data_IF_551647511354
#
_entry.id   IF_551647511354
#
_cell.length_a   1.000
_cell.length_b   1.000
_cell.length_c   1.000
_cell.angle_alpha   90.00
_cell.angle_beta   90.00
_cell.angle_gamma   90.00
#
_symmetry.space_group_name_H-M   'P 1'
#
loop_
_entity.id
_entity.type
_entity.pdbx_description
1 polymer ?
#
# COMPACT_ATOMS: atom_id res chain seq x y z
N UNK A 1 -50.70 7.04 0.78
CA UNK A 1 -49.82 7.31 1.81
C UNK A 1 -48.56 5.93 1.79
N UNK A 2 -47.45 6.31 1.28
CA UNK A 2 -46.24 5.55 1.09
C UNK A 2 -45.48 5.02 2.45
N UNK A 3 -45.60 4.34 2.90
CA UNK A 3 -45.13 3.85 4.45
C UNK A 3 -43.29 3.63 4.17
N UNK A 4 -42.36 4.65 4.82
CA UNK A 4 -41.05 4.21 4.62
C UNK A 4 -40.78 2.78 4.96
N UNK A 5 -39.82 1.98 4.36
CA UNK A 5 -39.40 0.70 4.78
C UNK A 5 -38.28 0.83 5.68
N UNK A 6 -38.64 1.17 6.81
CA UNK A 6 -36.98 1.66 7.86
C UNK A 6 -36.34 -0.06 7.57
N UNK A 7 -35.05 0.32 7.22
CA UNK A 7 -34.29 -0.78 6.83
C UNK A 7 -33.75 -0.87 7.91
N UNK A 8 -34.08 -1.92 8.99
CA UNK A 8 -32.93 -1.84 10.17
C UNK A 8 -31.60 -2.88 9.73
N UNK A 9 -30.87 -2.03 9.87
CA UNK A 9 -29.16 -2.47 9.61
C UNK A 9 -28.47 -2.80 10.66
N UNK A 10 -29.07 -4.81 11.18
CA UNK A 10 -28.77 -5.35 12.31
C UNK A 10 -26.96 -5.54 12.16
N UNK A 11 -26.52 -4.45 13.41
CA UNK A 11 -25.32 -4.85 13.27
C UNK A 11 -24.77 -6.40 13.26
N UNK A 12 -23.58 -6.65 12.21
CA UNK A 12 -23.05 -7.78 11.94
C UNK A 12 -22.41 -8.62 13.00
N UNK A 13 -22.76 -9.83 13.02
CA UNK A 13 -22.21 -11.03 13.85
C UNK A 13 -20.92 -11.65 13.45
N UNK A 14 -19.87 -12.00 13.53
CA UNK A 14 -18.86 -13.10 13.64
C UNK A 14 -19.11 -14.38 13.48
N UNK A 15 -18.91 -14.82 12.68
CA UNK A 15 -19.25 -16.27 11.77
C UNK A 15 -18.11 -17.48 12.38
N UNK A 16 -18.31 -18.45 13.04
CA UNK A 16 -16.97 -19.72 12.71
C UNK A 16 -17.06 -19.76 11.68
N UNK A 17 -15.40 -20.29 11.48
CA UNK A 17 -14.65 -20.05 9.92
C UNK A 17 -14.17 -21.85 10.28
N UNK A 18 -14.45 -22.65 11.21
CA UNK A 18 -13.44 -24.28 11.09
C UNK A 18 -14.31 -24.84 12.17
N UNK A 19 -13.78 -25.79 12.44
CA UNK A 19 -14.14 -26.81 13.40
C UNK A 19 -14.66 -26.50 15.42
N UNK A 20 -13.49 -25.30 15.62
CA UNK A 20 -13.32 -24.60 16.34
C UNK A 20 -14.83 -23.70 16.88
N UNK A 21 -15.91 -23.32 17.51
CA UNK A 21 -16.47 -22.78 17.20
C UNK A 21 -15.78 -21.40 18.07
N UNK A 22 -14.96 -21.01 18.53
CA UNK A 22 -14.20 -19.71 19.48
C UNK A 22 -13.33 -19.54 18.38
N UNK A 23 -13.23 -19.99 17.01
CA UNK A 23 -12.14 -19.40 15.92
C UNK A 23 -13.34 -18.71 15.29
N UNK A 24 -13.53 -17.20 15.04
CA UNK A 24 -14.85 -16.75 14.44
C UNK A 24 -14.24 -15.39 13.29
N UNK A 25 -14.92 -15.32 11.87
CA UNK A 25 -14.40 -13.99 11.28
C UNK A 25 -15.81 -13.26 10.87
N UNK A 26 -15.43 -12.36 10.40
CA UNK A 26 -16.10 -11.71 10.17
C UNK A 26 -15.63 -10.81 8.78
N UNK A 27 -16.16 -10.52 7.30
CA UNK A 27 -15.50 -9.34 6.31
C UNK A 27 -16.24 -7.98 7.00
N UNK A 28 -14.87 -7.50 6.23
CA UNK A 28 -15.17 -6.02 6.70
C UNK A 28 -15.78 -5.28 5.52
N UNK A 29 -16.87 -4.29 5.92
CA UNK A 29 -17.62 -3.18 5.35
C UNK A 29 -17.56 -1.96 5.37
N UNK A 30 -17.21 -0.75 5.06
CA UNK A 30 -17.56 0.45 5.38
C UNK A 30 -18.75 0.56 6.11
N UNK A 31 -18.86 1.47 7.54
CA UNK A 31 -20.06 1.87 7.52
C UNK A 31 -21.06 0.61 8.26
N UNK A 32 -20.44 -0.19 8.42
CA UNK A 32 -21.25 -1.30 9.54
C UNK A 32 -20.73 -1.50 10.73
N UNK A 33 -21.28 -1.93 11.73
CA UNK A 33 -21.47 -2.17 13.28
C UNK A 33 -20.80 -3.77 13.32
N UNK A 34 -19.44 -4.32 13.91
CA UNK A 34 -19.61 -5.57 14.35
C UNK A 34 -19.92 -5.88 15.09
N UNK A 35 -20.68 -6.64 15.58
CA UNK A 35 -21.31 -7.01 16.84
C UNK A 35 -20.54 -7.73 18.23
N UNK A 36 -19.65 -7.88 19.07
CA UNK A 36 -18.97 -8.53 19.67
C UNK A 36 -19.42 -8.59 21.67
N UNK A 37 -20.20 -10.24 21.13
CA UNK A 37 -20.40 -10.59 22.55
C UNK A 37 -19.37 -11.03 23.65
N UNK A 38 -18.73 -10.70 24.55
CA UNK A 38 -17.22 -11.31 25.61
C UNK A 38 -18.17 -12.07 26.74
N UNK A 39 -17.66 -13.19 27.68
CA UNK A 39 -18.03 -13.32 28.54
C UNK A 39 -16.87 -12.78 29.79
N UNK A 40 -17.18 -12.82 31.09
CA UNK A 40 -16.91 -12.42 32.17
C UNK A 40 -15.60 -13.95 32.40
N UNK A 41 -14.30 -13.46 32.57
CA UNK A 41 -13.05 -14.26 32.66
C UNK A 41 -12.45 -14.85 31.56
N UNK A 42 -13.00 -14.26 30.13
CA UNK A 42 -12.58 -14.49 28.68
C UNK A 42 -12.11 -13.45 28.40
N UNK A 43 -11.22 -13.64 27.08
CA UNK A 43 -10.92 -12.77 26.15
C UNK A 43 -11.30 -13.00 25.06
N UNK A 44 -11.29 -11.84 24.14
CA UNK A 44 -11.43 -11.58 22.61
C UNK A 44 -10.43 -11.11 22.32
N UNK A 45 -9.83 -11.88 21.20
CA UNK A 45 -8.74 -11.33 20.33
C UNK A 45 -9.27 -11.01 19.04
N UNK A 46 -8.85 -9.66 18.72
CA UNK A 46 -9.38 -9.22 17.13
C UNK A 46 -7.98 -9.54 16.29
N UNK A 47 -7.85 -9.53 15.21
CA UNK A 47 -6.94 -9.53 14.22
C UNK A 47 -7.38 -8.90 13.15
N UNK A 48 -6.88 -8.25 12.76
CA UNK A 48 -6.85 -7.00 11.70
C UNK A 48 -6.32 -7.84 10.64
N UNK A 49 -6.31 -7.06 9.26
CA UNK A 49 -5.51 -7.56 8.34
C UNK A 49 -4.09 -7.13 8.22
N UNK A 50 -3.18 -8.31 7.64
CA UNK A 50 -1.85 -8.49 7.78
C UNK A 50 -1.06 -7.06 7.56
N UNK A 51 -1.08 -6.65 6.73
CA UNK A 51 -1.00 -5.20 6.06
C UNK A 51 -1.10 -4.17 7.30
N UNK A 52 -2.32 -4.33 8.24
CA UNK A 52 -2.53 -2.69 8.72
C UNK A 52 -1.75 -3.00 10.01
N UNK A 53 -1.73 -1.63 10.36
CA UNK A 53 -2.07 -1.30 12.18
C UNK A 53 -2.08 -0.39 12.59
N UNK A 54 -2.84 -0.90 13.95
CA UNK A 54 -3.97 -0.02 14.72
C UNK A 54 -2.81 1.34 15.08
N UNK A 55 -3.41 2.30 14.76
CA UNK A 55 -3.54 3.57 15.46
C UNK A 55 -3.93 4.43 16.07
N UNK A 56 -4.91 4.59 16.09
CA UNK A 56 -6.06 4.55 17.56
C UNK A 56 -6.80 3.60 17.75
N UNK A 57 -7.31 3.75 19.49
CA UNK A 57 -8.44 3.11 19.69
C UNK A 57 -9.18 3.92 20.74
N UNK A 58 -9.87 4.13 20.17
CA UNK A 58 -11.25 4.57 21.44
C UNK A 58 -12.74 3.82 21.89
N UNK A 59 -12.74 3.97 23.05
CA UNK A 59 -13.87 3.00 23.69
C UNK A 59 -14.77 3.92 24.24
N UNK A 60 -16.17 3.79 24.62
CA UNK A 60 -16.45 4.77 25.35
C UNK A 60 -17.37 4.32 26.58
N UNK A 61 -16.80 3.40 27.12
CA UNK A 61 -16.40 2.91 28.70
C UNK A 61 -15.52 2.17 28.66
N UNK A 62 -14.53 2.39 29.41
CA UNK A 62 -13.08 1.69 29.66
C UNK A 62 -13.47 1.65 30.84
N UNK A 63 -14.32 1.56 31.91
CA UNK A 63 -14.20 1.02 32.99
C UNK A 63 -15.12 -0.43 33.01
N UNK A 64 -15.69 -0.79 32.10
CA UNK A 64 -16.56 -2.00 32.00
C UNK A 64 -15.82 -2.81 31.05
N UNK A 65 -14.58 -2.24 30.07
CA UNK A 65 -13.82 -3.43 29.15
C UNK A 65 -12.65 -2.43 29.19
N UNK A 66 -11.75 -3.75 29.53
CA UNK A 66 -9.98 -3.47 29.25
C UNK A 66 -9.80 -3.72 28.03
N UNK A 67 -8.92 -2.92 26.94
CA UNK A 67 -8.74 -3.04 25.91
C UNK A 67 -6.93 -3.33 25.50
N UNK A 68 -6.34 -3.75 25.11
CA UNK A 68 -4.99 -3.81 25.25
C UNK A 68 -4.41 -3.95 23.77
N UNK A 69 -3.75 -3.11 22.98
CA UNK A 69 -3.20 -3.53 22.10
C UNK A 69 -1.97 -4.64 22.36
N UNK A 70 -1.11 -5.25 20.81
CA UNK A 70 0.09 -5.89 20.97
C UNK A 70 0.96 -5.08 20.53
N UNK A 71 2.17 -5.02 20.82
CA UNK A 71 3.35 -4.70 20.32
C UNK A 71 2.96 -4.27 18.97
N UNK A 72 2.95 -5.09 18.03
CA UNK A 72 2.90 -4.49 16.80
C UNK A 72 2.10 -4.14 16.65
N UNK A 73 0.75 -3.70 17.08
CA UNK A 73 -0.19 -2.86 16.76
C UNK A 73 -1.27 -3.61 15.62
N UNK A 74 -0.98 -5.10 15.67
CA UNK A 74 -2.13 -5.48 14.80
C UNK A 74 -3.21 -6.44 15.24
N UNK A 75 -3.04 -6.83 16.63
CA UNK A 75 -4.02 -7.75 17.21
C UNK A 75 -4.64 -6.59 18.83
N UNK A 76 -5.87 -6.75 18.81
CA UNK A 76 -6.28 -6.08 19.94
C UNK A 76 -7.20 -7.22 20.69
N UNK A 77 -6.52 -7.21 22.05
CA UNK A 77 -7.07 -7.86 23.29
C UNK A 77 -8.20 -6.94 24.01
N UNK A 78 -9.51 -7.97 24.02
CA UNK A 78 -10.83 -7.37 24.41
C UNK A 78 -11.27 -8.10 25.65
N UNK A 79 -11.17 -7.41 26.97
CA UNK A 79 -11.74 -8.40 28.25
C UNK A 79 -12.70 -7.33 28.77
N UNK A 80 -14.07 -8.24 28.84
CA UNK A 80 -14.64 -7.42 29.95
C UNK A 80 -15.21 -7.56 31.47
N UNK A 81 -15.40 -6.65 31.76
CA UNK A 81 -15.22 -6.31 33.36
C UNK A 81 -15.71 -6.57 34.32
N UNK A 82 -17.11 -6.37 33.71
CA UNK A 82 -18.60 -6.10 34.90
C UNK A 82 -19.54 -7.24 33.42
N UNK A 83 -20.79 -7.62 34.37
CA UNK A 83 -21.55 -8.20 33.59
C UNK A 83 -22.67 -7.76 33.14
N UNK A 84 -23.42 -7.59 31.99
CA UNK A 84 -24.53 -7.25 31.11
C UNK A 84 -23.75 -5.63 30.97
N UNK A 85 -22.61 -5.19 30.41
CA UNK A 85 -22.19 -4.27 29.85
C UNK A 85 -22.40 -4.05 28.72
N UNK A 86 -22.46 -3.12 27.99
CA UNK A 86 -22.66 -2.40 26.34
C UNK A 86 -22.38 -0.81 26.52
N UNK A 87 -21.44 -1.38 25.07
CA UNK A 87 -20.18 0.40 25.03
C UNK A 87 -20.34 -0.42 23.76
N UNK A 88 -19.51 0.74 22.90
CA UNK A 88 -19.08 0.85 21.48
C UNK A 88 -17.53 1.16 21.61
N UNK A 89 -16.92 0.68 20.34
CA UNK A 89 -15.51 0.79 20.47
C UNK A 89 -15.27 1.38 18.95
N UNK A 90 -14.08 2.00 18.74
CA UNK A 90 -13.71 2.83 16.84
C UNK A 90 -12.01 2.33 17.70
N UNK A 91 -11.50 1.52 16.05
CA UNK A 91 -10.16 1.40 15.97
C UNK A 91 -10.16 1.54 14.59
N UNK A 92 -9.15 2.94 14.59
CA UNK A 92 -8.69 3.49 13.70
C UNK A 92 -6.82 2.44 12.68
N UNK A 93 -7.01 2.09 11.66
CA UNK A 93 -5.74 1.01 11.38
C UNK A 93 -5.31 3.00 9.96
N UNK A 94 -4.57 2.24 10.24
CA UNK A 94 -3.34 3.22 8.74
C UNK A 94 -4.40 2.79 7.15
N UNK A 95 -5.45 1.74 7.21
CA UNK A 95 -5.85 1.87 5.88
C UNK A 95 -7.18 2.07 6.59
N UNK A 96 -8.00 2.08 7.35
CA UNK A 96 -9.62 1.70 7.86
C UNK A 96 -10.10 1.93 8.61
N UNK A 97 -11.19 2.39 8.92
CA UNK A 97 -12.00 2.77 9.99
C UNK A 97 -12.80 1.09 10.49
N UNK A 98 -12.97 0.85 11.66
CA UNK A 98 -13.54 -0.14 12.77
C UNK A 98 -14.59 0.52 13.32
N UNK A 99 -15.90 -0.23 13.45
CA UNK A 99 -16.66 0.39 14.47
C UNK A 99 -17.62 -1.22 15.16
N UNK A 100 -17.43 -1.07 16.40
CA UNK A 100 -17.14 -2.20 16.90
C UNK A 100 -18.74 -1.82 18.42
N UNK A 101 -19.86 -3.05 18.32
CA UNK A 101 -20.89 -2.92 19.46
C UNK A 101 -20.04 -4.03 20.42
N UNK A 102 -19.87 -3.76 21.69
CA UNK A 102 -19.23 -4.63 22.66
C UNK A 102 -20.19 -4.69 23.83
N UNK A 103 -20.32 -6.02 23.71
CA UNK A 103 -22.09 -6.70 24.80
C UNK A 103 -21.53 -7.33 25.72
N UNK A 104 -21.40 -7.38 26.96
CA UNK A 104 -21.12 -8.89 28.07
C UNK A 104 -22.41 -9.70 28.25
N UNK A 105 -22.06 -10.95 27.73
CA UNK A 105 -22.78 -12.07 27.70
C UNK A 105 -22.66 -13.08 28.90
N UNK A 106 -23.61 -13.76 29.28
CA UNK A 106 -23.02 -15.28 29.70
C UNK A 106 -22.38 -16.03 29.18
N UNK A 107 -21.55 -17.03 29.12
CA UNK A 107 -20.67 -17.76 28.20
C UNK A 107 -21.35 -18.50 27.63
N UNK A 108 -20.88 -18.66 26.40
CA UNK A 108 -21.94 -19.72 24.82
C UNK A 108 -20.65 -20.85 24.76
N UNK A 109 -21.07 -21.79 24.31
CA UNK A 109 -20.28 -22.22 23.57
C UNK A 109 -19.65 -22.27 22.18
N UNK A 110 -20.56 -20.84 22.02
CA UNK A 110 -19.72 -20.34 20.74
C UNK A 110 -19.02 -19.37 21.36
N UNK A 111 -19.11 -18.54 22.37
CA UNK A 111 -18.50 -16.90 23.02
C UNK A 111 -16.84 -16.66 21.81
N UNK A 112 -16.78 -16.51 21.60
CA UNK A 112 -15.49 -16.17 20.80
C UNK A 112 -14.11 -15.63 21.20
N UNK A 113 -12.99 -16.55 21.10
CA UNK A 113 -11.93 -15.93 21.83
C UNK A 113 -10.72 -15.59 20.61
N UNK A 114 -11.13 -15.76 19.57
CA UNK A 114 -10.40 -14.75 18.47
C UNK A 114 -10.96 -14.80 17.08
N UNK A 115 -11.42 -13.25 16.90
CA UNK A 115 -12.28 -12.87 15.88
C UNK A 115 -11.36 -12.69 15.14
N UNK A 116 -11.04 -12.68 13.88
CA UNK A 116 -10.58 -11.95 12.18
C UNK A 116 -11.43 -11.59 11.55
N UNK A 117 -11.04 -9.95 11.32
CA UNK A 117 -11.86 -9.33 10.77
C UNK A 117 -11.14 -9.31 9.05
N UNK A 118 -11.63 -10.32 8.21
CA UNK A 118 -11.19 -10.68 6.81
C UNK A 118 -11.80 -9.17 6.18
N UNK A 119 -10.60 -8.71 5.30
CA UNK A 119 -10.57 -7.50 4.13
C UNK A 119 -10.64 -8.05 3.27
N UNK A 120 -11.86 -7.62 2.43
CA UNK A 120 -11.44 -7.47 0.71
C UNK A 120 -9.84 -7.39 0.93
N UNK A 121 -9.43 -8.64 0.28
CA UNK A 121 -8.00 -8.33 -0.47
C UNK A 121 -8.95 -7.27 -1.52
N UNK A 122 -7.92 -6.04 -1.78
CA UNK A 122 -7.68 -5.07 -2.60
C UNK A 122 -7.39 -6.18 -4.00
N UNK A 123 -7.96 -7.00 -4.32
CA UNK A 123 -7.67 -7.23 -5.63
C UNK A 123 -7.12 -6.42 -6.17
N UNK A 124 -5.74 -5.80 -6.11
CA UNK A 124 -5.05 -5.36 -7.12
C UNK A 124 -5.30 -5.96 -8.12
N UNK A 125 -6.04 -5.99 -8.63
CA UNK A 125 -6.13 -6.10 -10.32
C UNK A 125 -4.71 -6.48 -10.64
N UNK A 126 -4.17 -7.61 -11.09
CA UNK A 126 -2.72 -6.79 -11.13
C UNK A 126 -3.02 -6.94 -12.47
N UNK A 127 -2.86 -4.92 -12.46
CA UNK A 127 -3.09 -4.15 -13.63
C UNK A 127 -2.28 -5.01 -14.58
N UNK A 128 -3.05 -6.13 -15.54
CA UNK A 128 -2.66 -6.78 -16.54
C UNK A 128 -1.69 -5.95 -17.13
N UNK A 129 -0.11 -6.05 -17.07
CA UNK A 129 1.06 -4.91 -17.71
C UNK A 129 -0.16 -5.01 -19.23
N UNK A 130 -0.23 -3.70 -19.62
CA UNK A 130 -0.80 -3.81 -20.67
C UNK A 130 -0.24 -4.41 -21.69
N UNK A 131 0.11 -5.29 -22.56
CA UNK A 131 0.03 -6.57 -23.57
C UNK A 131 1.29 -5.38 -24.10
N UNK A 132 2.65 -5.70 -24.04
CA UNK A 132 3.69 -5.58 -24.01
C UNK A 132 3.35 -4.77 -25.64
N UNK A 133 3.73 -3.20 -25.68
CA UNK A 133 3.25 -2.19 -26.78
C UNK A 133 4.27 -3.49 -28.09
N UNK A 134 3.34 -3.14 -29.17
CA UNK A 134 3.88 -4.04 -30.31
C UNK A 134 5.22 -3.34 -30.40
N UNK A 135 6.24 -4.05 -31.10
CA UNK A 135 8.00 -3.98 -30.50
C UNK A 135 8.34 -2.50 -31.59
N UNK A 136 8.31 -1.61 -30.39
CA UNK A 136 8.53 -0.27 -30.46
C UNK A 136 10.01 -0.29 -31.19
N UNK A 137 10.37 0.37 -32.71
CA UNK A 137 11.41 0.34 -33.29
C UNK A 137 12.41 1.00 -32.20
N UNK A 138 12.96 0.51 -31.07
CA UNK A 138 13.64 1.09 -30.20
C UNK A 138 15.31 1.29 -31.15
N UNK A 139 15.66 2.97 -31.16
CA UNK A 139 16.47 3.13 -31.19
C UNK A 139 17.93 3.25 -30.03
N UNK A 140 18.86 2.25 -30.56
CA UNK A 140 20.21 2.05 -29.62
C UNK A 140 21.40 2.58 -30.64
N UNK A 141 21.40 4.13 -30.94
CA UNK A 141 22.15 4.58 -31.96
C UNK A 141 22.63 6.46 -31.30
N UNK A 142 23.45 5.42 -30.18
CA UNK A 142 23.71 6.61 -29.31
C UNK A 142 25.11 6.13 -29.33
N UNK A 143 26.32 6.80 -29.11
CA UNK A 143 27.31 7.63 -28.84
C UNK A 143 27.54 8.10 -27.75
N UNK A 144 28.32 7.51 -26.72
CA UNK A 144 28.76 8.19 -25.40
C UNK A 144 30.41 8.35 -25.46
N UNK A 145 30.33 9.56 -24.33
CA UNK A 145 32.07 10.27 -24.49
C UNK A 145 32.25 11.16 -22.89
N UNK A 146 33.02 11.07 -22.32
CA UNK A 146 33.89 12.35 -21.15
C UNK A 146 34.09 10.92 -19.94
N UNK A 147 33.41 11.38 -18.83
CA UNK A 147 33.85 10.07 -17.52
C UNK A 147 33.41 8.78 -17.46
N UNK A 148 34.22 8.05 -17.44
CA UNK A 148 33.89 6.39 -17.89
C UNK A 148 32.79 6.42 -16.72
N UNK A 149 33.10 6.61 -15.62
CA UNK A 149 32.42 6.15 -13.83
C UNK A 149 30.78 6.67 -14.45
N UNK A 150 30.85 7.66 -15.45
CA UNK A 150 29.11 8.17 -15.49
C UNK A 150 28.18 7.58 -16.53
N UNK A 151 29.36 6.48 -17.23
CA UNK A 151 28.75 6.62 -18.73
C UNK A 151 27.39 5.26 -18.55
N UNK A 152 26.18 5.21 -18.65
CA UNK A 152 25.37 3.99 -18.46
C UNK A 152 25.94 2.56 -19.38
N UNK A 153 25.89 1.72 -19.29
CA UNK A 153 26.15 0.41 -19.53
C UNK A 153 25.56 0.43 -21.04
N UNK A 154 24.23 0.78 -21.47
CA UNK A 154 23.30 0.40 -22.18
C UNK A 154 22.46 2.26 -22.26
N UNK A 155 21.78 2.52 -23.35
CA UNK A 155 21.08 3.99 -23.95
C UNK A 155 20.79 3.23 -24.92
N UNK A 156 18.94 3.38 -24.89
CA UNK A 156 18.03 3.50 -26.36
C UNK A 156 16.86 4.54 -26.29
N UNK A 157 16.19 4.60 -26.60
CA UNK A 157 15.03 5.26 -27.01
C UNK A 157 13.90 4.49 -27.45
N UNK A 158 12.41 4.66 -27.18
CA UNK A 158 11.19 4.18 -27.77
C UNK A 158 10.56 5.26 -28.67
N UNK A 159 11.44 6.48 -28.97
CA UNK A 159 11.26 7.58 -30.12
C UNK A 159 10.32 8.53 -29.30
N UNK A 160 9.55 8.53 -27.37
CA UNK A 160 9.01 9.19 -26.58
C UNK A 160 9.80 9.49 -25.19
N UNK A 161 10.50 7.96 -24.74
CA UNK A 161 11.76 8.23 -23.69
C UNK A 161 12.70 7.70 -23.96
N UNK A 162 13.68 8.06 -23.49
CA UNK A 162 15.11 7.71 -23.45
C UNK A 162 15.43 6.65 -21.99
N UNK A 163 15.90 5.63 -22.51
CA UNK A 163 16.13 4.42 -21.05
C UNK A 163 17.87 4.53 -21.29
N UNK A 164 18.33 4.49 -19.74
CA UNK A 164 19.35 4.84 -19.53
C UNK A 164 19.85 3.32 -18.25
N UNK A 165 20.26 2.54 -19.14
CA UNK A 165 20.43 1.26 -18.48
C UNK A 165 22.19 1.63 -17.24
N UNK A 166 22.50 1.13 -16.00
CA UNK A 166 23.68 1.59 -15.05
C UNK A 166 23.80 0.38 -14.67
N UNK A 167 25.07 -0.75 -14.20
CA UNK A 167 25.66 -1.17 -14.00
C UNK A 167 25.29 -1.33 -12.06
N UNK A 168 25.53 -2.64 -11.92
CA UNK A 168 24.83 -2.70 -9.92
C UNK A 168 25.44 -2.11 -9.54
N UNK A 169 25.34 -1.72 -8.27
CA UNK A 169 26.24 -0.76 -7.42
C UNK A 169 26.84 0.48 -7.76
N UNK A 170 26.33 1.37 -8.99
CA UNK A 170 27.07 2.81 -9.37
C UNK A 170 26.40 3.75 -8.95
N UNK A 171 26.59 4.40 -8.93
CA UNK A 171 26.32 6.13 -8.30
C UNK A 171 25.41 5.92 -9.65
N UNK A 172 24.08 6.46 -9.73
CA UNK A 172 23.07 7.23 -10.75
C UNK A 172 23.68 8.57 -10.77
N UNK A 173 23.84 9.16 -11.85
CA UNK A 173 24.57 10.54 -12.14
C UNK A 173 23.45 11.29 -12.66
N UNK A 174 23.53 12.76 -12.30
CA UNK A 174 21.97 13.34 -12.61
C UNK A 174 21.86 13.29 -14.41
N UNK A 175 20.76 13.53 -14.86
CA UNK A 175 20.80 13.93 -15.98
C UNK A 175 19.98 15.16 -16.86
N UNK A 176 20.99 15.88 -17.61
CA UNK A 176 20.05 16.58 -17.90
C UNK A 176 20.16 16.77 -19.83
N UNK A 177 18.74 17.16 -20.37
CA UNK A 177 18.92 16.94 -21.84
C UNK A 177 19.74 18.81 -22.36
N UNK A 178 20.60 18.14 -23.60
CA UNK A 178 21.14 19.43 -24.15
C UNK A 178 22.51 19.14 -23.69
N UNK A 179 23.77 20.10 -24.54
CA UNK A 179 25.25 19.70 -24.27
C UNK A 179 25.25 20.46 -22.55
N UNK A 180 26.83 20.35 -22.16
CA UNK A 180 26.87 20.88 -21.13
C UNK A 180 27.05 22.54 -21.11
N UNK A 181 26.76 23.25 -19.96
CA UNK A 181 26.46 24.60 -19.80
C UNK A 181 25.44 25.08 -20.05
N UNK A 182 25.28 26.30 -20.92
CA UNK A 182 23.62 26.76 -20.92
C UNK A 182 22.69 26.15 -21.31
N UNK A 183 23.01 25.66 -22.50
CA UNK A 183 22.35 24.44 -23.20
C UNK A 183 21.26 23.62 -22.05
N UNK A 184 21.92 22.90 -20.61
CA UNK A 184 21.63 21.88 -20.31
C UNK A 184 20.33 22.27 -19.74
N UNK A 185 18.88 21.48 -19.53
CA UNK A 185 17.74 21.29 -19.06
C UNK A 185 17.35 20.09 -18.12
N UNK A 186 17.16 20.62 -16.81
CA UNK A 186 16.66 19.35 -16.05
C UNK A 186 15.72 18.42 -16.54
N UNK A 187 15.96 17.55 -16.51
CA UNK A 187 14.44 16.33 -17.24
C UNK A 187 14.05 15.61 -15.89
N UNK A 188 13.08 15.19 -16.53
CA UNK A 188 11.66 14.54 -15.24
C UNK A 188 12.36 12.63 -15.59
N UNK A 189 12.49 12.12 -14.69
CA UNK A 189 13.10 10.80 -14.84
C UNK A 189 12.86 10.44 -13.41
N UNK A 190 12.64 8.89 -13.74
CA UNK A 190 12.76 8.14 -12.98
C UNK A 190 12.93 6.39 -12.41
N UNK A 191 13.66 6.52 -11.70
CA UNK A 191 14.25 4.70 -11.68
C UNK A 191 13.37 3.52 -11.68
N UNK A 192 13.87 2.52 -12.63
CA UNK A 192 12.49 1.50 -12.54
C UNK A 192 13.97 0.24 -12.25
N UNK A 193 14.19 -0.04 -11.57
CA UNK A 193 15.10 -0.95 -10.92
C UNK A 193 16.65 -0.48 -11.27
N UNK A 194 17.71 -0.95 -12.59
CA UNK A 194 18.80 -0.54 -12.99
C UNK A 194 18.08 0.85 -14.05
N UNK A 195 17.19 0.63 -14.79
CA UNK A 195 16.76 1.53 -15.58
C UNK A 195 16.58 2.71 -15.29
N UNK A 196 17.27 4.02 -15.59
CA UNK A 196 16.23 5.26 -15.12
C UNK A 196 16.11 5.70 -16.66
N UNK A 197 14.79 6.15 -16.63
CA UNK A 197 13.58 6.58 -17.57
C UNK A 197 13.21 8.35 -17.39
N UNK A 198 13.66 8.70 -18.78
CA UNK A 198 13.98 10.04 -19.30
C UNK A 198 12.64 10.53 -19.82
N UNK A 199 11.59 11.15 -19.35
CA UNK A 199 10.05 10.96 -20.20
C UNK A 199 10.45 12.37 -20.94
N UNK A 200 11.54 11.93 -22.46
CA UNK A 200 11.59 12.50 -23.35
C UNK A 200 12.57 11.78 -23.95
N UNK A 201 12.85 12.27 -25.44
CA UNK A 201 13.84 12.06 -26.33
C UNK A 201 15.01 13.40 -26.56
N UNK A 202 15.96 13.46 -26.67
CA UNK A 202 16.88 14.31 -26.87
C UNK A 202 18.10 13.79 -27.71
N UNK A 203 18.42 14.74 -28.92
CA UNK A 203 19.69 14.71 -29.51
C UNK A 203 20.84 14.49 -28.67
N UNK A 204 21.24 15.03 -27.72
CA UNK A 204 22.29 15.12 -26.25
C UNK A 204 21.52 14.73 -24.88
N UNK A 205 22.52 14.13 -24.05
CA UNK A 205 21.90 14.16 -22.71
C UNK A 205 23.39 14.76 -21.92
N UNK A 206 23.37 15.36 -21.36
CA UNK A 206 25.07 15.51 -20.10
C UNK A 206 24.17 14.53 -18.83
N UNK A 207 25.21 13.63 -18.01
CA UNK A 207 25.18 13.21 -17.24
C UNK A 207 26.09 13.90 -16.08
N UNK A 208 26.00 13.92 -14.94
CA UNK A 208 26.71 14.89 -14.28
C UNK A 208 26.80 14.38 -12.84
N UNK A 209 27.70 14.17 -12.00
CA UNK A 209 28.09 14.09 -10.64
C UNK A 209 29.24 15.07 -10.22
N UNK A 210 29.06 16.07 -9.81
CA UNK A 210 29.72 17.38 -9.40
C UNK A 210 30.03 18.12 -10.71
N UNK A 211 31.29 18.42 -10.60
CA UNK A 211 32.12 18.69 -12.23
C UNK A 211 32.47 17.82 -13.16
N UNK A 212 32.40 16.63 -12.41
CA UNK A 212 32.77 15.82 -13.71
C UNK A 212 31.19 15.47 -14.39
N UNK A 213 31.35 15.30 -15.86
CA UNK A 213 30.34 15.37 -16.64
C UNK A 213 30.75 13.74 -17.73
N UNK A 214 29.70 13.55 -18.36
CA UNK A 214 29.65 12.52 -19.29
C UNK A 214 28.77 12.93 -20.92
N UNK A 215 28.84 12.58 -21.63
CA UNK A 215 27.38 12.78 -22.59
C UNK A 215 27.15 11.38 -23.46
N UNK A 216 25.87 11.91 -23.81
CA UNK A 216 25.34 10.73 -24.23
C UNK A 216 24.61 11.46 -25.91
N UNK A 217 24.72 11.20 -27.03
CA UNK A 217 24.65 11.98 -28.11
C UNK A 217 23.58 10.53 -28.76
N UNK A 218 22.37 10.91 -29.58
CA UNK A 218 22.15 10.25 -30.46
C UNK A 218 22.35 10.43 -31.65
N UNK A 219 22.47 8.88 -32.33
CA UNK A 219 23.00 9.04 -33.98
C UNK A 219 21.96 9.54 -34.23
N UNK A 220 20.47 9.29 -34.38
CA UNK A 220 19.46 9.76 -34.70
C UNK A 220 19.56 11.07 -35.33
N UNK A 221 19.30 11.66 -36.27
CA UNK A 221 18.67 12.84 -36.05
C UNK A 221 17.15 13.36 -35.93
N UNK A 222 17.07 13.83 -35.13
CA UNK A 222 15.66 14.58 -34.41
C UNK A 222 15.27 15.69 -35.14
N UNK A 223 14.21 15.91 -35.85
CA UNK A 223 13.94 16.57 -36.49
C UNK A 223 13.22 17.52 -35.80
N UNK A 224 13.70 18.87 -36.01
CA UNK A 224 13.30 20.19 -34.60
C UNK A 224 11.72 20.50 -35.44
#
# INVERSE_FOLDING_TARGET
>A
MILPLLLLVAARMPEPTGADPHIQSVLYQPDEVVRLQGALGWQIMLEFGSDERIENVSIGDALTWQVTPNKKARNLFLKPLVKNAATNMTVITDKRRYAFSLETRPRAPSTPWVVRIDTPREVVEAIEEPPPPPPLNLNYAYAMSGAKELLPARVWDDGLMTYFEFAENEAVPAIFAGGPGKDESLVNSSMRGRVMVVQQTSGRFTLRTGERFAMVTSGTRFRK
#
